data_IF_649979947070
#
_entry.id   IF_649979947070
#
_cell.length_a   1.000
_cell.length_b   1.000
_cell.length_c   1.000
_cell.angle_alpha   90.00
_cell.angle_beta   90.00
_cell.angle_gamma   90.00
#
_symmetry.space_group_name_H-M   'P 1'
#
loop_
_entity.id
_entity.type
_entity.pdbx_description
1 polymer ?
#
# COMPACT_ATOMS: atom_id res chain seq x y z
N UNK A 1 0.27 -29.98 10.20
CA UNK A 1 0.55 -28.75 10.97
C UNK A 1 1.96 -28.60 9.97
N UNK A 2 1.44 -27.24 8.99
CA UNK A 2 2.65 -26.48 8.47
C UNK A 2 1.97 -25.43 7.97
N UNK A 3 2.03 -24.37 8.76
CA UNK A 3 1.68 -22.76 8.44
C UNK A 3 2.72 -22.21 7.87
N UNK A 4 2.28 -21.97 7.04
CA UNK A 4 2.88 -21.32 5.58
C UNK A 4 2.66 -19.99 5.85
N UNK A 5 3.58 -19.39 6.73
CA UNK A 5 3.62 -17.90 7.30
C UNK A 5 4.35 -17.33 6.12
N UNK A 6 3.21 -16.91 5.28
CA UNK A 6 3.29 -16.07 4.08
C UNK A 6 3.95 -15.13 4.72
N UNK A 7 5.93 -15.06 4.60
CA UNK A 7 6.07 -13.91 4.71
C UNK A 7 6.24 -12.38 3.17
N UNK A 8 5.15 -11.55 3.03
CA UNK A 8 5.25 -10.46 2.51
C UNK A 8 6.74 -10.22 2.27
N UNK A 9 7.12 -9.76 1.22
CA UNK A 9 8.64 -9.45 0.29
C UNK A 9 7.93 -7.87 0.39
N UNK A 10 9.38 -7.05 0.79
CA UNK A 10 8.89 -5.66 0.48
C UNK A 10 9.44 -5.34 -0.37
N UNK A 11 9.43 -4.07 -1.56
CA UNK A 11 10.49 -3.49 -2.35
C UNK A 11 11.63 -3.01 -1.67
N UNK A 12 12.60 -2.99 -2.67
CA UNK A 12 13.75 -2.32 -2.29
C UNK A 12 13.91 -1.11 -1.85
N UNK A 13 14.61 -0.95 -0.40
CA UNK A 13 14.19 0.49 0.17
C UNK A 13 13.47 0.22 1.06
N UNK A 14 12.08 -0.43 1.07
CA UNK A 14 11.12 -0.50 1.76
C UNK A 14 11.79 -0.80 3.69
N UNK A 15 11.20 -0.48 4.79
CA UNK A 15 11.94 -1.39 6.18
C UNK A 15 10.42 -0.81 6.58
N UNK A 16 10.94 -2.36 7.29
CA UNK A 16 10.07 -2.48 8.50
C UNK A 16 10.24 -2.44 10.03
N UNK A 17 9.72 -1.83 10.52
CA UNK A 17 10.37 -1.18 12.07
C UNK A 17 9.08 -1.21 13.16
N UNK A 18 9.40 -2.10 14.32
CA UNK A 18 8.23 -2.24 14.99
C UNK A 18 6.60 -3.01 14.29
N UNK A 19 7.18 -3.66 13.63
CA UNK A 19 5.46 -4.46 12.81
C UNK A 19 4.84 -3.51 11.82
N UNK A 20 5.63 -2.25 11.74
CA UNK A 20 4.77 -0.97 10.13
C UNK A 20 5.77 -1.26 9.28
N UNK A 21 5.57 -1.06 8.35
CA UNK A 21 6.13 -0.84 6.68
C UNK A 21 6.12 0.89 6.42
N UNK A 22 7.53 1.17 6.57
CA UNK A 22 7.50 2.90 5.83
C UNK A 22 8.16 3.04 4.53
N UNK A 23 7.57 4.30 4.42
CA UNK A 23 7.81 4.39 3.05
C UNK A 23 9.49 4.58 2.19
N UNK A 24 10.17 4.09 0.99
CA UNK A 24 11.71 4.60 0.57
C UNK A 24 11.79 6.20 -0.07
N UNK A 25 10.77 6.68 -0.44
CA UNK A 25 10.41 7.93 -0.77
C UNK A 25 10.66 9.20 0.01
N UNK A 26 10.38 8.61 1.11
CA UNK A 26 10.24 9.92 2.47
C UNK A 26 11.34 10.38 3.23
N UNK A 27 11.81 11.28 3.20
CA UNK A 27 13.22 11.10 4.48
C UNK A 27 12.90 11.05 5.77
N UNK A 28 11.54 11.44 6.27
CA UNK A 28 11.27 11.25 7.57
C UNK A 28 10.70 9.57 7.82
N UNK A 29 10.63 8.90 6.91
CA UNK A 29 10.02 7.04 6.61
C UNK A 29 8.47 7.65 7.20
N UNK A 30 7.82 8.20 6.16
CA UNK A 30 6.28 7.78 6.21
C UNK A 30 5.73 7.04 6.44
N UNK A 31 5.33 6.76 7.30
CA UNK A 31 4.73 5.74 7.55
C UNK A 31 3.40 4.55 6.47
N UNK A 32 3.28 4.04 6.41
CA UNK A 32 2.66 2.84 5.15
C UNK A 32 0.86 2.06 5.51
N UNK A 33 0.26 3.13 5.33
CA UNK A 33 -1.01 2.18 6.10
C UNK A 33 -1.53 1.34 4.53
N UNK A 34 -2.00 0.52 5.24
CA UNK A 34 -2.97 -0.37 3.80
C UNK A 34 -4.82 -0.33 4.05
N UNK A 35 -4.91 0.04 2.75
CA UNK A 35 -6.85 0.20 2.22
C UNK A 35 -7.13 -0.54 1.46
N UNK A 36 -8.46 -0.31 1.49
CA UNK A 36 -8.81 -0.85 0.12
C UNK A 36 -10.03 0.18 -0.78
N UNK A 37 -9.84 0.21 -1.95
CA UNK A 37 -11.12 1.12 -2.95
C UNK A 37 -12.53 0.15 -2.63
N UNK A 38 -14.06 1.43 -2.57
CA UNK A 38 -14.94 0.96 -2.36
C UNK A 38 -15.15 0.28 -3.65
N UNK A 39 -14.87 0.79 -5.23
CA UNK A 39 -15.33 0.28 -6.18
C UNK A 39 -14.74 -0.99 -6.66
N UNK A 40 -13.38 -1.55 -6.49
CA UNK A 40 -12.58 -3.02 -6.70
C UNK A 40 -12.20 -3.65 -5.90
N UNK A 41 -12.53 -3.38 -4.98
CA UNK A 41 -12.67 -4.36 -3.17
C UNK A 41 -10.99 -4.33 -3.59
N UNK A 42 -10.17 -3.76 -4.09
CA UNK A 42 -8.78 -4.20 -4.36
C UNK A 42 -8.10 -3.55 -2.80
N UNK A 43 -7.03 -3.83 -2.34
CA UNK A 43 -6.12 -3.47 -1.01
C UNK A 43 -5.28 -2.95 -1.91
N UNK A 44 -4.64 -1.64 -1.78
CA UNK A 44 -3.81 -0.81 -1.90
C UNK A 44 -3.07 -0.58 -0.52
N UNK A 45 -1.45 -0.15 -0.68
CA UNK A 45 -1.21 0.60 0.31
C UNK A 45 -0.59 1.83 0.11
N UNK A 46 -0.61 2.90 0.72
CA UNK A 46 -0.80 4.34 0.62
C UNK A 46 0.25 5.39 2.03
N UNK A 47 1.03 5.65 1.38
CA UNK A 47 2.17 6.35 2.17
C UNK A 47 0.99 7.42 2.60
N UNK A 48 1.09 8.03 4.17
CA UNK A 48 0.40 8.64 4.68
C UNK A 48 1.16 9.94 4.76
N UNK A 49 2.00 10.56 4.56
CA UNK A 49 3.39 11.88 3.90
C UNK A 49 3.05 11.87 2.60
N UNK A 50 3.32 11.16 1.36
CA UNK A 50 3.75 11.50 -0.02
C UNK A 50 2.31 11.02 -0.52
N UNK A 51 1.57 10.61 -0.25
CA UNK A 51 0.58 9.68 -1.04
C UNK A 51 0.58 8.70 -2.03
N UNK A 52 2.19 8.33 -1.98
CA UNK A 52 2.85 6.76 -2.91
C UNK A 52 2.10 5.69 -2.72
N UNK A 53 1.67 5.04 -4.03
CA UNK A 53 1.05 3.62 -3.91
C UNK A 53 2.20 2.78 -4.13
N UNK A 54 1.04 1.40 -3.55
CA UNK A 54 2.19 0.35 -3.83
C UNK A 54 0.81 -0.77 -3.70
N UNK A 55 1.15 -1.65 -5.02
CA UNK A 55 0.26 -2.44 -4.78
C UNK A 55 0.72 -4.17 -4.44
N UNK A 56 -0.09 -5.06 -4.12
CA UNK A 56 -0.55 -6.34 -3.90
C UNK A 56 0.19 -7.64 -5.35
N UNK A 57 0.97 -7.93 -5.43
CA UNK A 57 1.13 -8.71 -6.31
C UNK A 57 1.59 -10.38 -5.93
N UNK A 58 0.65 -11.17 -5.22
CA UNK A 58 1.28 -12.39 -5.27
C UNK A 58 1.16 -12.33 -3.32
N UNK A 59 2.77 -11.94 -3.37
CA UNK A 59 3.49 -11.81 -1.99
C UNK A 59 3.97 -11.04 -1.92
N UNK A 60 4.45 -10.07 -2.85
CA UNK A 60 5.73 -8.95 -3.32
C UNK A 60 5.00 -7.91 -3.03
N UNK A 61 4.99 -6.36 -2.22
CA UNK A 61 4.69 -5.79 -2.29
C UNK A 61 5.14 -5.15 -3.75
N UNK A 62 4.68 -4.57 -4.80
CA UNK A 62 5.24 -3.57 -5.66
C UNK A 62 5.08 -2.18 -6.05
N UNK A 63 6.13 -1.36 -6.28
CA UNK A 63 5.83 -0.12 -6.83
C UNK A 63 5.55 -0.16 -8.47
N UNK A 64 4.97 0.85 -8.68
CA UNK A 64 5.38 1.17 -9.95
C UNK A 64 5.87 2.20 -10.50
N UNK A 65 7.24 1.65 -10.49
CA UNK A 65 8.22 2.19 -11.29
C UNK A 65 8.11 3.29 -11.86
N UNK A 66 7.37 3.22 -13.01
CA UNK A 66 7.11 3.83 -14.29
C UNK A 66 6.40 5.26 -14.11
N UNK A 67 5.37 5.48 -12.89
CA UNK A 67 4.99 6.96 -12.82
C UNK A 67 4.87 7.10 -11.36
N UNK A 68 4.88 7.45 -10.10
CA UNK A 68 4.56 7.94 -8.92
C UNK A 68 3.22 8.15 -8.86
N UNK A 69 2.32 7.67 -8.82
CA UNK A 69 0.79 7.40 -8.82
C UNK A 69 0.63 8.12 -7.17
N UNK A 70 0.19 8.94 -7.11
CA UNK A 70 -0.26 9.58 -5.97
C UNK A 70 -1.60 8.81 -5.99
N UNK A 71 -2.26 8.75 -4.92
CA UNK A 71 -3.90 8.41 -4.68
C UNK A 71 -4.84 8.72 -5.66
N UNK A 72 -4.80 9.95 -6.12
CA UNK A 72 -5.17 10.59 -7.08
C UNK A 72 -5.63 10.17 -7.87
N UNK A 73 -4.08 10.49 -8.43
CA UNK A 73 -3.56 10.35 -10.15
C UNK A 73 -4.50 8.99 -10.37
N UNK A 74 -4.22 7.89 -9.37
CA UNK A 74 -4.30 6.36 -9.99
C UNK A 74 -6.02 6.12 -9.53
N UNK A 75 -6.70 6.86 -8.86
CA UNK A 75 -7.93 6.60 -9.30
C UNK A 75 -8.76 7.67 -10.36
N UNK A 76 -8.09 8.74 -10.42
CA UNK A 76 -8.53 9.53 -11.99
C UNK A 76 -8.37 8.47 -13.12
N UNK A 77 -7.34 8.47 -13.12
CA UNK A 77 -6.65 7.26 -14.43
C UNK A 77 -7.81 6.32 -14.11
N UNK A 78 -7.93 5.48 -13.49
CA UNK A 78 -8.92 3.94 -13.23
C UNK A 78 -9.85 4.25 -13.28
N UNK A 79 -10.77 5.08 -12.76
CA UNK A 79 -12.13 5.55 -12.27
C UNK A 79 -12.71 6.45 -13.28
N UNK A 80 -11.70 7.59 -12.95
CA UNK A 80 -12.35 8.74 -13.64
C UNK A 80 -13.31 9.53 -13.16
N UNK A 81 -13.72 9.36 -11.91
CA UNK A 81 -14.48 9.64 -10.85
C UNK A 81 -14.47 9.84 -9.34
N UNK A 82 -13.27 10.74 -8.83
CA UNK A 82 -12.69 10.90 -7.36
C UNK A 82 -13.93 11.11 -6.38
N UNK A 83 -14.82 11.49 -6.67
CA UNK A 83 -16.42 11.85 -5.72
C UNK A 83 -16.52 10.17 -5.81
N UNK A 84 -16.58 9.51 -6.60
CA UNK A 84 -17.17 8.17 -5.81
C UNK A 84 -16.48 7.21 -5.71
N UNK A 85 -15.17 7.61 -5.16
CA UNK A 85 -13.92 6.77 -4.75
C UNK A 85 -13.49 7.02 -3.25
N UNK A 86 -13.35 6.32 -2.70
CA UNK A 86 -13.39 6.53 -1.57
C UNK A 86 -12.67 5.15 -0.57
N UNK A 87 -11.35 6.15 0.39
CA UNK A 87 -10.76 4.45 1.52
C UNK A 87 -11.82 3.34 2.28
N UNK A 88 -11.97 2.65 2.24
CA UNK A 88 -12.45 1.93 3.26
C UNK A 88 -12.34 1.58 4.62
N UNK A 89 -11.24 1.71 5.34
CA UNK A 89 -10.27 1.36 6.30
C UNK A 89 -8.87 1.78 6.61
N UNK A 90 -8.01 1.86 7.26
CA UNK A 90 -6.46 2.47 7.26
C UNK A 90 -6.09 1.01 8.65
N UNK A 91 -5.67 0.77 7.90
CA UNK A 91 -4.25 -0.39 8.60
C UNK A 91 -3.12 -0.20 8.53
N UNK A 92 -2.18 0.20 9.79
CA UNK A 92 -1.11 0.15 9.43
C UNK A 92 -0.27 -1.38 9.66
N UNK A 93 -0.68 -2.42 10.46
CA UNK A 93 -0.48 -3.47 10.75
C UNK A 93 -0.54 -4.28 9.77
N UNK A 94 0.25 -4.67 8.45
CA UNK A 94 0.19 -5.10 7.12
C UNK A 94 0.73 -6.51 7.48
N UNK A 95 0.60 -7.06 8.89
CA UNK A 95 0.56 -8.84 9.36
C UNK A 95 -0.38 -8.72 10.19
N UNK A 96 -1.07 -9.20 9.96
CA UNK A 96 -1.82 -10.15 11.07
C UNK A 96 -1.34 -11.38 11.34
N UNK A 97 -1.02 -11.28 12.80
CA UNK A 97 -0.53 -12.51 13.22
C UNK A 97 -1.92 -13.54 13.34
N UNK A 98 -1.88 -14.21 12.23
CA UNK A 98 -2.94 -15.50 12.35
C UNK A 98 -2.34 -16.97 13.44
#
# INVERSE_FOLDING_TARGET
MSDLKKSIKLFDGMKLINGKVYCPLCEENGPIFKTRLNRDKLDIYVCDECDGLWFMNNDYVLYEKEGMQNLEEYIEKQFGDLEKTYLLYFDYDWYKEQ
#
